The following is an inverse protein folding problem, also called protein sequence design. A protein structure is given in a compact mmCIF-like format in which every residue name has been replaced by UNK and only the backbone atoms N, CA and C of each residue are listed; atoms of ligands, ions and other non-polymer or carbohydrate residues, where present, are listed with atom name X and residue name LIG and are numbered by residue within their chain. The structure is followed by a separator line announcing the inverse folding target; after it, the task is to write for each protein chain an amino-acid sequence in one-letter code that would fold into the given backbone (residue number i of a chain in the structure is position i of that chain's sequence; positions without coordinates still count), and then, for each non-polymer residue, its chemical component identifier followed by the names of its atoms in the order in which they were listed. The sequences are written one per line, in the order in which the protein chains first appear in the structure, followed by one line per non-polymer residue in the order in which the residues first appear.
data_IF_756900411242
#
_entry.id   IF_756900411242
#
_cell.length_a   1.000
_cell.length_b   1.000
_cell.length_c   1.000
_cell.angle_alpha   90.00
_cell.angle_beta   90.00
_cell.angle_gamma   90.00
#
_symmetry.space_group_name_H-M   'P 1'
#
loop_
_entity.id
_entity.type
_entity.pdbx_description
1 polymer ?
#
# COMPACT_ATOMS: atom_id res chain seq x y z
N UNK A 1 -29.81 13.37 -4.24
CA UNK A 1 -29.54 12.87 -2.40
C UNK A 1 -29.16 11.64 -3.36
N UNK A 2 -27.79 11.01 -3.55
CA UNK A 2 -27.49 9.13 -3.13
C UNK A 2 -26.45 9.21 -2.02
N UNK A 3 -26.76 8.15 -1.07
CA UNK A 3 -26.21 7.61 -0.13
C UNK A 3 -24.73 6.85 -0.55
N UNK A 4 -23.75 7.85 0.06
CA UNK A 4 -22.29 7.24 0.09
C UNK A 4 -22.47 6.40 0.69
N UNK A 5 -22.27 4.83 0.63
CA UNK A 5 -22.46 3.65 1.38
C UNK A 5 -21.18 3.55 2.74
N UNK A 6 -21.24 3.26 3.65
CA UNK A 6 -19.64 3.00 4.36
C UNK A 6 -19.15 2.33 4.41
N UNK A 7 -17.53 2.46 4.03
CA UNK A 7 -16.76 1.49 3.73
C UNK A 7 -16.73 0.45 4.88
N UNK A 8 -17.30 -1.03 4.03
CA UNK A 8 -17.23 -2.20 5.08
C UNK A 8 -16.01 -2.64 5.22
N UNK A 9 -15.83 -2.71 6.85
CA UNK A 9 -14.50 -2.88 7.74
C UNK A 9 -14.34 -4.20 7.98
N UNK A 10 -13.74 -4.88 6.83
CA UNK A 10 -12.90 -6.66 7.01
C UNK A 10 -11.48 -6.25 6.75
N UNK A 11 -10.31 -5.96 8.04
CA UNK A 11 -9.01 -5.97 7.83
C UNK A 11 -8.92 -7.57 8.40
N UNK A 12 -8.05 -8.08 7.30
CA UNK A 12 -7.08 -9.16 7.41
C UNK A 12 -5.88 -9.00 7.57
N UNK A 13 -5.38 -10.01 9.02
CA UNK A 13 -3.91 -10.04 9.41
C UNK A 13 -2.83 -11.09 8.45
N UNK A 14 -2.32 -10.71 8.17
CA UNK A 14 -1.16 -11.02 6.90
C UNK A 14 0.43 -11.37 7.84
N UNK A 15 0.77 -12.69 7.76
CA UNK A 15 1.99 -12.67 8.95
C UNK A 15 3.05 -12.46 7.24
N UNK A 16 3.76 -11.63 7.34
CA UNK A 16 4.92 -10.93 6.52
C UNK A 16 5.58 -11.84 7.10
N UNK A 17 6.30 -13.13 7.55
CA UNK A 17 7.44 -13.65 7.52
C UNK A 17 8.65 -13.54 7.29
N UNK A 18 9.82 -12.64 7.19
CA UNK A 18 11.15 -12.55 6.33
C UNK A 18 11.77 -14.10 7.00
N UNK A 19 12.10 -14.40 5.79
CA UNK A 19 13.39 -15.50 5.31
C UNK A 19 13.97 -14.88 6.34
N UNK A 20 15.22 -15.66 6.64
CA UNK A 20 16.43 -15.15 7.43
C UNK A 20 17.36 -14.53 6.80
N UNK A 21 18.08 -13.08 7.39
CA UNK A 21 18.74 -12.14 6.69
C UNK A 21 19.96 -13.22 7.26
N UNK A 22 20.79 -13.03 6.58
CA UNK A 22 22.51 -13.82 6.83
C UNK A 22 23.00 -12.38 7.76
N UNK A 23 23.62 -12.51 8.77
CA UNK A 23 24.50 -11.87 9.40
C UNK A 23 25.53 -11.40 9.39
N UNK A 24 25.53 -10.26 9.31
CA UNK A 24 27.14 -9.16 9.61
C UNK A 24 26.41 -7.91 9.84
N UNK A 25 26.94 -7.25 11.33
CA UNK A 25 28.17 -7.67 12.18
C UNK A 25 28.69 -6.49 12.54
N UNK A 26 28.09 -5.46 13.43
CA UNK A 26 28.92 -4.39 13.95
C UNK A 26 28.82 -4.82 15.64
N UNK A 27 30.02 -4.16 16.15
CA UNK A 27 30.71 -5.05 17.70
C UNK A 27 29.95 -3.84 18.59
N UNK A 28 29.12 -4.46 19.60
CA UNK A 28 29.04 -3.79 20.85
C UNK A 28 30.33 -3.20 21.74
N UNK A 29 30.41 -1.72 21.96
CA UNK A 29 31.01 -0.95 22.65
C UNK A 29 30.11 -0.63 23.90
N UNK A 30 30.15 -1.38 25.28
CA UNK A 30 29.38 -0.68 26.39
C UNK A 30 29.01 0.50 26.55
N UNK A 31 27.66 0.74 27.02
CA UNK A 31 27.56 1.66 28.27
C UNK A 31 26.13 1.74 29.03
N UNK A 32 26.21 1.59 30.42
CA UNK A 32 24.82 1.45 30.95
C UNK A 32 24.21 2.56 31.33
N UNK A 33 22.63 2.46 31.57
CA UNK A 33 22.01 3.35 32.34
C UNK A 33 20.99 4.41 31.84
N UNK A 34 19.65 3.66 31.50
CA UNK A 34 18.95 4.81 32.44
C UNK A 34 17.51 4.29 32.24
N UNK A 35 16.53 4.22 32.98
CA UNK A 35 15.02 3.50 32.35
C UNK A 35 14.38 5.20 32.43
N UNK A 36 13.64 5.01 31.30
CA UNK A 36 12.24 5.80 30.55
C UNK A 36 11.17 4.54 30.32
N UNK A 37 10.00 4.15 31.45
CA UNK A 37 8.66 4.19 30.88
C UNK A 37 8.19 4.36 29.19
N UNK A 38 7.32 4.41 28.26
CA UNK A 38 6.69 4.21 27.54
C UNK A 38 7.15 5.65 26.65
N UNK A 39 7.38 5.11 25.52
CA UNK A 39 7.20 5.94 23.83
C UNK A 39 7.97 4.83 23.05
N UNK A 40 7.55 3.81 22.40
CA UNK A 40 7.63 3.08 21.26
C UNK A 40 8.51 4.05 20.14
N UNK A 41 9.87 4.12 19.81
CA UNK A 41 10.19 4.98 18.48
C UNK A 41 9.66 3.99 17.81
N UNK A 42 9.31 5.46 16.61
CA UNK A 42 8.53 4.60 14.99
C UNK A 42 9.56 4.17 14.43
N UNK A 43 9.65 2.85 13.55
CA UNK A 43 10.16 2.83 12.46
C UNK A 43 10.87 3.41 11.79
N UNK A 44 12.02 3.93 11.74
CA UNK A 44 13.17 4.78 10.81
C UNK A 44 13.07 4.13 9.80
N UNK A 45 12.23 3.60 8.60
CA UNK A 45 12.91 3.64 7.47
C UNK A 45 12.04 5.17 6.61
N UNK A 46 12.89 5.75 5.70
CA UNK A 46 12.88 7.20 5.06
C UNK A 46 11.23 6.94 4.22
N UNK A 47 10.68 7.81 4.43
CA UNK A 47 9.09 7.56 3.70
C UNK A 47 9.35 7.56 2.48
N UNK A 48 10.41 7.52 1.57
CA UNK A 48 10.76 6.79 0.06
C UNK A 48 10.37 5.00 0.13
N UNK A 49 11.55 4.58 1.07
CA UNK A 49 11.94 3.46 1.23
C UNK A 49 10.42 2.22 1.81
N UNK A 50 9.95 3.30 2.76
CA UNK A 50 8.38 2.59 2.71
C UNK A 50 7.44 2.55 1.89
N UNK A 51 7.43 3.66 1.27
CA UNK A 51 6.51 3.66 -0.29
C UNK A 51 6.93 2.16 -0.82
N UNK A 52 8.27 1.92 -0.95
CA UNK A 52 8.88 0.67 -2.72
C UNK A 52 8.74 -0.14 -1.40
N UNK A 53 8.61 -0.15 0.02
CA UNK A 53 8.71 -2.19 0.62
C UNK A 53 6.99 -2.07 0.43
N UNK A 54 6.15 -1.23 0.69
CA UNK A 54 4.95 -1.10 0.10
C UNK A 54 4.09 -1.73 -0.59
N UNK A 55 4.51 -0.98 -1.89
CA UNK A 55 4.59 -1.43 -3.15
C UNK A 55 4.78 -2.94 -3.43
N UNK A 56 5.70 -3.49 -3.17
CA UNK A 56 6.93 -4.80 -2.85
C UNK A 56 6.04 -5.78 -2.40
N UNK A 57 5.41 -5.43 -1.12
CA UNK A 57 4.79 -6.43 -0.19
C UNK A 57 3.05 -6.55 -0.98
N UNK A 58 2.31 -5.32 -1.46
CA UNK A 58 1.30 -5.23 -1.89
C UNK A 58 1.27 -5.87 -3.28
N UNK A 59 2.24 -6.06 -4.08
CA UNK A 59 2.49 -6.63 -5.50
C UNK A 59 2.62 -8.62 -4.97
N UNK A 60 3.32 -8.66 -4.23
CA UNK A 60 3.69 -9.79 -3.91
C UNK A 60 2.30 -10.35 -3.37
N UNK A 61 1.49 -9.98 -2.30
CA UNK A 61 0.24 -10.25 -1.76
C UNK A 61 -0.90 -10.47 -2.89
N UNK A 62 -0.75 -9.70 -3.96
CA UNK A 62 -1.67 -9.34 -4.98
C UNK A 62 -1.42 -10.98 -5.77
N UNK A 63 -0.13 -10.93 -6.20
CA UNK A 63 -0.05 -12.16 -7.08
C UNK A 63 -0.24 -13.55 -6.35
N UNK A 64 0.06 -13.92 -5.42
CA UNK A 64 -0.26 -14.84 -4.13
C UNK A 64 -1.98 -15.27 -3.91
N UNK A 65 -2.62 -14.07 -4.97
CA UNK A 65 -3.80 -14.53 -4.89
C UNK A 65 -4.11 -14.75 -6.35
N UNK A 66 -3.34 -14.82 -7.07
CA UNK A 66 -3.92 -14.68 -8.83
C UNK A 66 -3.93 -13.39 -9.30
N UNK A 67 -4.13 -12.32 -8.68
CA UNK A 67 -3.78 -11.54 -9.72
C UNK A 67 -2.29 -10.83 -10.46
N UNK A 68 -2.54 -11.06 -11.41
CA UNK A 68 -1.59 -10.84 -12.77
C UNK A 68 -0.70 -9.67 -12.66
N UNK A 69 -0.07 -9.06 -12.15
CA UNK A 69 0.97 -8.12 -12.18
C UNK A 69 1.00 -7.49 -13.65
N UNK A 70 0.58 -6.61 -14.42
CA UNK A 70 1.19 -6.04 -15.64
C UNK A 70 2.06 -4.71 -15.78
N UNK A 71 2.06 -3.75 -14.59
CA UNK A 71 2.86 -2.82 -14.34
C UNK A 71 2.75 -2.49 -12.90
N UNK A 72 4.22 -1.77 -12.44
CA UNK A 72 4.47 -1.35 -11.04
C UNK A 72 5.00 0.47 -11.70
N UNK A 73 4.33 0.98 -10.36
CA UNK A 73 4.79 2.53 -10.84
C UNK A 73 4.67 3.36 -12.54
N UNK A 74 3.57 2.95 -12.51
CA UNK A 74 2.97 3.04 -14.22
C UNK A 74 2.84 5.07 -14.48
N UNK A 75 3.40 5.35 -15.09
CA UNK A 75 3.35 7.01 -15.35
C UNK A 75 2.80 7.54 -16.00
N UNK A 76 2.26 8.54 -15.99
CA UNK A 76 1.77 9.45 -17.47
C UNK A 76 1.68 11.09 -16.92
N UNK A 77 1.78 11.85 -17.71
CA UNK A 77 1.81 13.50 -17.38
C UNK A 77 0.50 13.34 -16.78
N UNK A 78 -0.85 12.93 -16.96
CA UNK A 78 -1.55 13.22 -16.02
C UNK A 78 -1.53 12.18 -14.21
N UNK A 79 -0.75 12.03 -13.94
CA UNK A 79 -0.24 11.05 -12.70
C UNK A 79 0.37 9.47 -13.05
N UNK A 80 0.60 8.79 -11.81
CA UNK A 80 0.68 7.42 -11.48
C UNK A 80 0.25 6.68 -11.12
N UNK A 81 0.40 5.54 -11.11
CA UNK A 81 -0.39 4.04 -10.50
C UNK A 81 0.45 3.39 -10.01
N UNK A 82 0.45 3.11 -8.71
CA UNK A 82 0.95 2.10 -7.88
C UNK A 82 1.35 0.82 -8.64
N UNK A 83 0.48 0.02 -8.97
CA UNK A 83 0.27 -1.31 -9.70
C UNK A 83 -0.94 -1.28 -10.36
N UNK A 84 -0.29 -1.90 -11.98
CA UNK A 84 -2.08 -2.35 -12.84
C UNK A 84 -1.74 -3.27 -12.50
N UNK A 85 -2.70 -4.18 -12.19
CA UNK A 85 -2.93 -5.77 -12.60
C UNK A 85 -4.08 -6.52 -13.19
N UNK A 86 -4.35 -7.50 -12.95
CA UNK A 86 -5.55 -8.32 -13.68
C UNK A 86 -5.77 -10.12 -13.00
N UNK A 87 -7.55 -9.52 -13.16
CA UNK A 87 -7.97 -11.00 -12.30
C UNK A 87 -8.75 -11.23 -13.06
N UNK A 88 -9.30 -12.19 -13.71
CA UNK A 88 -10.79 -13.02 -14.17
C UNK A 88 -11.26 -11.83 -15.32
N UNK A 89 -10.72 -11.79 -15.84
CA UNK A 89 -10.89 -10.77 -17.25
C UNK A 89 -11.20 -8.79 -16.58
N UNK A 90 -10.56 -9.00 -15.12
CA UNK A 90 -11.13 -7.38 -14.97
C UNK A 90 -9.65 -6.94 -14.69
N UNK A 91 -9.52 -5.51 -15.11
CA UNK A 91 -8.17 -4.75 -15.30
C UNK A 91 -8.26 -3.60 -14.29
N UNK A 92 -7.43 -4.06 -13.23
CA UNK A 92 -7.46 -3.62 -11.80
C UNK A 92 -6.60 -2.49 -11.58
N UNK A 93 -6.62 -1.34 -11.03
CA UNK A 93 -5.54 -0.43 -10.84
C UNK A 93 -5.66 0.14 -9.55
N UNK A 94 -4.62 -0.46 -8.69
CA UNK A 94 -4.61 -0.02 -7.50
C UNK A 94 -3.36 1.19 -7.00
N UNK A 95 -4.12 1.81 -5.75
CA UNK A 95 -3.46 2.77 -5.33
C UNK A 95 -2.69 1.85 -4.07
N UNK A 96 -1.63 2.39 -3.59
CA UNK A 96 -0.96 1.43 -2.16
C UNK A 96 -0.43 3.04 -1.43
N UNK A 97 -0.67 2.51 -0.01
CA UNK A 97 -0.89 3.54 0.81
C UNK A 97 -0.44 2.83 2.12
N UNK A 98 1.38 3.47 2.41
CA UNK A 98 1.59 2.98 3.64
C UNK A 98 1.81 4.23 4.62
N UNK A 99 1.22 3.96 6.12
CA UNK A 99 1.22 4.35 7.13
C UNK A 99 2.51 3.51 8.48
N UNK A 100 2.73 4.62 8.69
CA UNK A 100 3.92 4.16 10.38
C UNK A 100 3.10 4.45 11.42
N UNK A 101 2.15 5.23 11.57
CA UNK A 101 0.98 5.25 12.39
C UNK A 101 -0.33 5.12 12.61
N UNK A 102 -1.30 4.61 12.95
CA UNK A 102 -2.75 4.43 13.45
C UNK A 102 -3.76 5.70 13.21
N UNK A 103 -2.82 6.89 13.10
CA UNK A 103 -3.53 8.45 12.98
C UNK A 103 -3.82 8.97 12.13
N UNK A 104 -5.37 9.73 11.80
CA UNK A 104 -5.91 10.09 11.23
C UNK A 104 -6.18 11.60 11.19
N UNK A 105 -6.10 12.51 10.23
CA UNK A 105 -5.91 13.73 10.24
C UNK A 105 -7.29 14.04 9.72
N UNK A 106 -7.67 14.94 10.01
CA UNK A 106 -8.71 15.88 9.52
C UNK A 106 -8.73 17.19 8.40
N UNK A 107 -8.58 16.29 6.93
CA UNK A 107 -8.62 17.07 5.80
C UNK A 107 -8.29 16.17 4.75
N UNK A 108 -8.75 14.84 4.78
CA UNK A 108 -8.18 13.78 4.19
C UNK A 108 -9.05 13.98 2.83
N UNK A 109 -10.68 14.02 2.65
CA UNK A 109 -11.48 14.00 1.97
C UNK A 109 -11.56 15.11 0.54
N UNK A 110 -10.99 16.05 0.35
CA UNK A 110 -10.68 16.86 -0.85
C UNK A 110 -9.43 16.26 -0.94
N UNK A 111 -8.27 15.83 -0.34
CA UNK A 111 -7.34 15.35 -1.20
C UNK A 111 -7.46 13.80 -1.65
N UNK A 112 -8.61 12.96 -0.74
CA UNK A 112 -9.02 12.13 -1.82
C UNK A 112 -9.57 12.20 -2.38
N UNK A 113 -10.39 12.88 -3.02
CA UNK A 113 -11.32 13.30 -4.21
C UNK A 113 -10.01 13.31 -4.98
N UNK A 114 -9.40 14.86 -5.04
CA UNK A 114 -8.36 14.75 -6.34
C UNK A 114 -7.62 13.67 -6.66
N UNK A 115 -6.78 12.81 -5.77
CA UNK A 115 -6.19 11.32 -6.12
C UNK A 115 -7.35 10.71 -6.61
N UNK A 116 -8.53 10.70 -6.22
CA UNK A 116 -9.17 9.46 -7.28
C UNK A 116 -9.49 9.95 -8.62
N UNK A 117 -10.00 11.06 -9.19
CA UNK A 117 -9.84 12.00 -9.85
C UNK A 117 -8.21 11.84 -10.99
N UNK A 118 -7.21 11.67 -10.49
CA UNK A 118 -6.14 11.71 -11.10
C UNK A 118 -6.22 10.36 -11.34
N UNK A 119 -6.25 9.62 -10.20
CA UNK A 119 -6.17 7.63 -10.98
C UNK A 119 -7.10 7.54 -11.90
N UNK A 120 -8.20 8.07 -12.06
CA UNK A 120 -9.20 7.72 -13.47
C UNK A 120 -8.63 8.17 -14.71
N UNK A 121 -8.34 9.34 -14.55
CA UNK A 121 -7.44 9.86 -15.81
C UNK A 121 -5.99 9.20 -16.63
N UNK A 122 -5.38 8.90 -15.43
CA UNK A 122 -4.22 7.93 -15.96
C UNK A 122 -4.88 6.77 -16.52
N UNK A 123 -5.79 5.65 -15.78
CA UNK A 123 -6.66 4.37 -16.21
C UNK A 123 -7.11 4.87 -17.66
N UNK A 124 -7.76 5.88 -17.54
CA UNK A 124 -8.78 6.51 -19.25
C UNK A 124 -7.45 6.10 -20.05
N UNK A 125 -6.56 7.00 -19.45
CA UNK A 125 -5.70 6.92 -20.29
C UNK A 125 -4.61 5.39 -21.16
N UNK A 126 -3.91 4.66 -19.71
CA UNK A 126 -4.04 3.32 -20.25
C UNK A 126 -5.03 2.53 -20.95
N UNK A 127 -6.12 2.72 -20.98
CA UNK A 127 -6.93 2.00 -21.86
C UNK A 127 -7.13 2.09 -23.29
N UNK A 128 -7.28 3.79 -23.07
CA UNK A 128 -7.04 4.29 -24.50
C UNK A 128 -5.94 3.49 -25.75
N UNK A 129 -4.58 3.62 -24.99
CA UNK A 129 -3.43 3.92 -25.12
C UNK A 129 -3.14 1.83 -25.50
N UNK A 130 -3.88 1.11 -24.82
CA UNK A 130 -3.76 -0.21 -25.13
C UNK A 130 -4.85 -0.65 -25.91
N UNK A 131 -5.94 0.00 -26.17
CA UNK A 131 -7.00 -0.42 -26.98
C UNK A 131 -8.24 -1.26 -26.04
N UNK A 132 -7.92 -0.92 -24.87
CA UNK A 132 -8.63 -1.75 -23.97
C UNK A 132 -10.18 -1.21 -23.25
N UNK A 133 -10.90 -0.03 -24.41
CA UNK A 133 -11.87 0.46 -23.61
C UNK A 133 -13.12 0.25 -23.30
N UNK A 134 -13.24 -1.37 -23.76
CA UNK A 134 -14.29 -2.43 -23.23
C UNK A 134 -14.11 -3.65 -22.32
N UNK A 135 -12.84 -3.55 -21.15
CA UNK A 135 -12.35 -4.27 -20.73
C UNK A 135 -13.86 -3.62 -19.23
N UNK A 136 -13.60 -4.82 -18.26
CA UNK A 136 -13.81 -4.11 -17.24
C UNK A 136 -12.89 -3.81 -16.35
N UNK A 137 -13.23 -2.57 -15.20
CA UNK A 137 -12.05 -2.14 -14.55
C UNK A 137 -12.46 -2.15 -13.18
N UNK A 138 -11.47 -1.71 -12.07
CA UNK A 138 -11.92 -1.86 -10.80
C UNK A 138 -10.66 -1.17 -10.46
N UNK A 139 -11.16 -0.11 -9.71
CA UNK A 139 -9.91 1.04 -8.29
C UNK A 139 -9.55 0.13 -7.19
N UNK A 140 -8.82 -0.24 -6.94
CA UNK A 140 -8.46 -0.83 -5.26
C UNK A 140 -7.43 -0.09 -4.37
N UNK A 141 -7.54 -0.07 -3.33
CA UNK A 141 -6.80 -0.02 -2.26
C UNK A 141 -6.02 -0.89 -1.65
N UNK A 142 -4.72 -0.99 -1.48
CA UNK A 142 -4.17 -1.66 -0.19
C UNK A 142 -3.49 -0.72 0.46
N UNK A 143 -3.87 -0.70 2.03
CA UNK A 143 -3.48 -0.21 3.11
C UNK A 143 -2.41 -1.05 3.69
N UNK A 144 -1.34 -0.52 3.94
CA UNK A 144 -0.46 -1.48 4.83
C UNK A 144 0.73 -0.45 5.50
N UNK A 145 0.07 -0.92 6.92
CA UNK A 145 0.56 -0.73 8.67
C UNK A 145 1.98 -1.23 9.09
N UNK A 146 2.77 -0.80 9.07
CA UNK A 146 4.27 -1.10 9.14
C UNK A 146 4.17 -0.87 10.70
N UNK A 147 4.36 -1.94 11.95
CA UNK A 147 4.40 -1.58 13.46
C UNK A 147 5.56 -2.35 13.32
N UNK A 148 6.37 -2.59 14.79
CA UNK A 148 6.95 -2.88 15.61
C UNK A 148 6.33 -3.56 16.77
N UNK A 149 6.94 -4.79 16.86
CA UNK A 149 6.20 -5.51 18.09
C UNK A 149 7.50 -6.37 18.86
N UNK A 150 8.10 -6.41 20.15
CA UNK A 150 9.15 -7.42 20.60
C UNK A 150 10.49 -7.55 19.61
N UNK A 151 10.93 -6.60 18.65
CA UNK A 151 11.98 -6.83 17.74
C UNK A 151 11.67 -6.90 16.59
N UNK A 152 10.51 -7.25 16.30
CA UNK A 152 10.07 -8.01 15.06
C UNK A 152 8.96 -6.68 13.81
N UNK A 153 9.36 -6.39 12.73
CA UNK A 153 8.18 -5.40 11.78
C UNK A 153 7.07 -6.69 11.78
N UNK A 154 6.23 -5.86 12.17
CA UNK A 154 4.79 -6.61 11.77
C UNK A 154 4.02 -5.19 10.54
N UNK A 155 3.55 -6.25 9.48
CA UNK A 155 2.94 -5.36 8.62
C UNK A 155 1.73 -5.89 8.37
N UNK A 156 0.81 -5.07 8.92
CA UNK A 156 -0.63 -5.41 8.50
C UNK A 156 -1.06 -4.81 7.11
N UNK A 157 -1.83 -5.88 6.08
CA UNK A 157 -2.42 -5.94 5.19
C UNK A 157 -3.85 -5.20 5.23
N UNK A 158 -4.53 -4.23 4.26
CA UNK A 158 -5.97 -4.39 4.25
C UNK A 158 -6.22 -3.96 3.13
N UNK A 159 -6.50 -4.85 1.95
CA UNK A 159 -6.71 -4.83 0.84
C UNK A 159 -8.41 -4.27 0.15
N UNK A 160 -8.66 -3.67 -0.40
CA UNK A 160 -9.95 -2.56 -0.48
C UNK A 160 -10.08 -2.52 -1.54
N UNK A 161 -11.28 -3.66 -2.44
CA UNK A 161 -11.62 -3.85 -3.15
C UNK A 161 -12.45 -3.00 -4.23
N UNK A 162 -12.69 -2.45 -4.82
CA UNK A 162 -13.64 -1.69 -5.82
C UNK A 162 -13.90 -0.37 -5.02
N UNK A 163 -12.73 0.40 -4.29
CA UNK A 163 -12.82 1.28 -3.72
C UNK A 163 -13.17 2.81 -4.01
N UNK A 164 -13.32 2.59 -5.35
CA UNK A 164 -14.33 4.22 -5.83
C UNK A 164 -14.61 4.15 -7.30
#
# INVERSE_FOLDING_TARGET
MKEDAPYNLAAKKINIAREKEHHLGIEEGEREGVTHRGEKEPLRLHKKELGNKAEEDAAGYLSKRGYHILHRNYRTRFGEIDLICEREGTLIFVEVRSKRSLAFGTGAESVIRKKREKIRRVAEQYLLSHKLTERRIRFDVIEIHYGREKDEIEAHLRHLEGAF
#
